data_IF_244366251210
#
_entry.id   IF_244366251210
#
_cell.length_a   1.000
_cell.length_b   1.000
_cell.length_c   1.000
_cell.angle_alpha   90.00
_cell.angle_beta   90.00
_cell.angle_gamma   90.00
#
_symmetry.space_group_name_H-M   'P 1'
#
loop_
_entity.id
_entity.type
_entity.pdbx_description
1 polymer ?
#
# COMPACT_ATOMS: atom_id res chain seq x y z
N UNK A 1 -7.83 45.40 12.53
CA UNK A 1 -7.43 44.75 11.02
C UNK A 1 -6.04 44.13 11.18
N UNK A 2 -5.90 43.34 10.56
CA UNK A 2 -4.60 42.31 10.18
C UNK A 2 -4.21 41.56 11.58
N UNK A 3 -4.44 39.99 11.47
CA UNK A 3 -4.71 39.52 10.47
C UNK A 3 -3.83 38.10 10.81
N UNK A 4 -4.84 37.08 10.83
CA UNK A 4 -4.16 35.63 12.05
C UNK A 4 -3.73 34.83 11.23
N UNK A 5 -2.48 34.20 11.29
CA UNK A 5 -2.31 32.95 10.81
C UNK A 5 -3.21 32.29 9.64
N UNK A 6 -1.88 32.19 9.07
CA UNK A 6 -2.25 30.83 7.80
C UNK A 6 -0.90 30.06 7.26
N UNK A 7 -0.03 29.40 7.95
CA UNK A 7 0.96 28.43 7.41
C UNK A 7 0.41 27.75 6.51
N UNK A 8 0.52 27.96 5.23
CA UNK A 8 -0.05 27.57 3.66
C UNK A 8 1.02 27.52 2.75
N UNK A 9 2.47 26.81 3.14
CA UNK A 9 2.90 26.60 1.72
C UNK A 9 4.17 25.47 2.10
N UNK A 10 3.49 24.31 2.68
CA UNK A 10 4.15 23.01 2.65
C UNK A 10 3.23 22.28 1.36
N UNK A 11 4.07 22.63 0.00
CA UNK A 11 3.85 21.26 -1.08
C UNK A 11 4.43 20.26 -0.15
N UNK A 12 3.53 19.37 -0.03
CA UNK A 12 4.16 17.96 0.55
C UNK A 12 3.94 17.54 -1.28
N UNK A 13 4.58 16.86 -1.88
CA UNK A 13 4.82 16.45 -2.74
C UNK A 13 4.41 15.16 -2.70
N UNK A 14 3.26 15.05 -2.89
CA UNK A 14 2.13 14.10 -2.97
C UNK A 14 2.14 12.79 -3.97
N UNK A 15 3.05 12.73 -4.57
CA UNK A 15 3.05 10.84 -5.22
C UNK A 15 2.20 10.17 -4.86
N UNK A 16 1.02 10.47 -5.17
CA UNK A 16 -0.37 9.10 -4.05
C UNK A 16 0.50 7.80 -5.24
N UNK A 17 1.17 6.99 -4.71
CA UNK A 17 1.04 5.52 -5.32
C UNK A 17 -0.49 5.23 -5.34
N UNK A 18 -0.78 5.19 -6.01
CA UNK A 18 -2.33 4.16 -6.52
C UNK A 18 -2.74 3.07 -5.22
N UNK A 19 -3.01 3.29 -4.42
CA UNK A 19 -3.79 2.31 -3.02
C UNK A 19 -5.20 2.19 -3.82
N UNK A 20 -5.40 2.00 -4.89
CA UNK A 20 -7.12 2.00 -5.32
C UNK A 20 -7.29 0.65 -5.08
N UNK A 21 -6.53 -0.65 -5.82
CA UNK A 21 -7.64 -1.82 -5.45
C UNK A 21 -8.00 -1.97 -3.78
N UNK A 22 -6.83 -1.82 -3.25
CA UNK A 22 -7.53 -1.93 -1.55
C UNK A 22 -8.24 -1.45 -0.64
N UNK A 23 -8.75 0.38 -1.66
CA UNK A 23 -9.48 1.64 -1.12
C UNK A 23 -10.93 1.01 -1.83
N UNK A 24 -10.91 0.65 -2.84
CA UNK A 24 -11.99 -0.59 -3.43
C UNK A 24 -13.09 -1.52 -2.52
N UNK A 25 -12.17 -2.22 -1.99
CA UNK A 25 -12.32 -3.24 -1.38
C UNK A 25 -12.64 -3.36 0.31
N UNK A 26 -11.70 -2.35 1.03
CA UNK A 26 -11.84 -1.34 2.38
C UNK A 26 -12.01 -0.23 2.49
N UNK A 27 -12.15 0.75 1.90
CA UNK A 27 -12.84 1.83 1.68
C UNK A 27 -11.57 2.83 1.86
N UNK A 28 -11.83 4.47 2.00
CA UNK A 28 -10.55 5.46 1.16
C UNK A 28 -9.69 5.61 2.25
N UNK A 29 -9.82 4.94 3.26
CA UNK A 29 -8.62 5.05 4.69
C UNK A 29 -7.70 4.15 4.99
N UNK A 30 -7.93 2.73 4.01
CA UNK A 30 -6.94 1.57 3.76
C UNK A 30 -6.05 1.59 3.97
N UNK A 31 -5.09 1.61 4.81
CA UNK A 31 -3.61 1.77 4.96
C UNK A 31 -2.74 0.64 4.46
N UNK A 32 -2.27 0.39 3.24
CA UNK A 32 -1.83 -0.96 2.59
C UNK A 32 -0.50 -0.93 2.94
N UNK A 33 0.05 0.20 3.17
CA UNK A 33 1.20 -0.32 4.18
C UNK A 33 1.59 -0.90 5.63
N UNK A 34 0.38 -0.80 6.14
CA UNK A 34 0.03 -1.01 7.35
C UNK A 34 -0.67 -2.96 7.29
N UNK A 35 -0.91 -3.10 6.56
CA UNK A 35 -1.50 -4.26 6.65
C UNK A 35 -1.03 -5.18 5.33
N UNK A 36 -0.32 -4.66 4.78
CA UNK A 36 0.22 -5.86 3.87
C UNK A 36 1.16 -7.02 4.43
N UNK A 37 0.71 -8.07 3.72
CA UNK A 37 1.03 -9.41 3.89
C UNK A 37 0.24 -10.10 4.76
N UNK A 38 -1.29 -9.58 5.07
CA UNK A 38 -1.60 -9.99 6.13
C UNK A 38 -3.14 -10.25 5.06
N UNK A 39 -3.34 -11.71 5.66
CA UNK A 39 -4.66 -12.29 5.22
C UNK A 39 -5.98 -11.46 5.67
N UNK A 40 -6.76 -10.86 5.09
CA UNK A 40 -8.04 -10.38 5.26
C UNK A 40 -9.08 -10.90 4.62
N UNK A 41 -10.66 -10.45 5.59
CA UNK A 41 -11.74 -11.30 4.96
C UNK A 41 -12.11 -9.81 4.56
N UNK A 42 -13.52 -9.93 3.72
CA UNK A 42 -14.03 -8.67 3.10
C UNK A 42 -15.61 -9.24 2.21
N UNK A 43 -15.94 -8.71 2.10
CA UNK A 43 -17.81 -9.09 1.64
C UNK A 43 -18.12 -9.25 0.46
N UNK A 44 -16.28 -9.03 -0.45
CA UNK A 44 -16.04 -9.36 -1.75
C UNK A 44 -15.75 -10.95 -2.25
N UNK A 45 -14.56 -11.21 -1.17
CA UNK A 45 -13.57 -12.35 -0.78
C UNK A 45 -13.68 -13.00 0.53
N UNK A 46 -13.54 -13.88 0.64
CA UNK A 46 -13.32 -14.71 1.83
C UNK A 46 -11.60 -14.23 2.09
N UNK A 47 -10.76 -14.45 1.70
CA UNK A 47 -9.19 -14.20 1.56
C UNK A 47 -8.81 -13.36 0.53
N UNK A 48 -8.34 -12.00 1.01
CA UNK A 48 -7.57 -10.97 0.17
C UNK A 48 -6.44 -10.94 1.62
N UNK A 49 -5.26 -10.35 0.44
CA UNK A 49 -4.15 -10.33 0.68
C UNK A 49 -3.86 -8.75 -0.06
N UNK A 50 -3.51 -7.58 1.09
CA UNK A 50 -2.81 -6.38 0.52
C UNK A 50 -1.50 -6.39 0.38
N UNK A 51 -0.96 -5.84 -0.80
CA UNK A 51 0.63 -5.80 -1.05
C UNK A 51 0.38 -4.03 -1.92
N UNK A 52 1.86 -3.97 -2.06
CA UNK A 52 2.43 -2.76 -2.89
C UNK A 52 2.08 -3.01 -3.71
N UNK A 53 2.10 -1.71 -4.95
CA UNK A 53 1.98 -2.04 -6.16
C UNK A 53 3.27 -2.07 -6.78
N UNK A 54 3.27 -3.46 -7.95
CA UNK A 54 4.22 -3.76 -8.58
C UNK A 54 5.39 -1.88 -9.32
N UNK A 55 4.84 -1.13 -9.49
CA UNK A 55 5.58 0.44 -10.11
C UNK A 55 5.80 1.04 -8.80
N UNK A 56 5.27 0.46 -7.68
CA UNK A 56 6.05 1.19 -6.59
C UNK A 56 7.32 1.15 -6.56
N UNK A 57 7.98 -0.49 -6.56
CA UNK A 57 9.46 -1.08 -6.74
C UNK A 57 10.21 -0.28 -7.67
N UNK A 58 9.60 0.43 -9.08
CA UNK A 58 10.10 0.71 -9.78
C UNK A 58 10.54 2.05 -9.69
N UNK A 59 10.04 2.57 -9.25
CA UNK A 59 10.13 4.07 -7.99
C UNK A 59 11.32 4.37 -6.78
N UNK A 60 11.43 3.13 -6.61
CA UNK A 60 12.35 3.46 -4.86
C UNK A 60 13.48 4.22 -5.47
N UNK A 61 14.20 5.14 -4.47
CA UNK A 61 15.07 6.17 -4.74
C UNK A 61 16.38 5.76 -5.39
N UNK A 62 16.89 4.26 -4.33
CA UNK A 62 18.25 3.42 -5.00
C UNK A 62 17.81 1.72 -4.63
N UNK A 63 18.97 1.53 -5.70
CA UNK A 63 18.68 0.68 -6.01
C UNK A 63 18.96 -1.10 -4.07
N UNK A 64 19.70 -0.66 -3.09
CA UNK A 64 19.27 -0.98 -2.11
C UNK A 64 17.80 -0.61 -1.68
N UNK A 65 17.03 0.20 -1.70
CA UNK A 65 15.86 0.31 -1.22
C UNK A 65 14.77 -0.73 -2.14
N UNK A 66 14.87 -0.56 -3.45
CA UNK A 66 14.09 -1.55 -4.65
C UNK A 66 14.74 -3.20 -4.39
N UNK A 67 15.60 -3.28 -3.88
CA UNK A 67 15.58 -4.93 -3.66
C UNK A 67 14.86 -5.14 -2.31
N UNK A 68 15.22 -4.39 -1.28
CA UNK A 68 14.73 -4.34 0.36
C UNK A 68 12.82 -4.55 0.01
N UNK A 69 12.23 -3.06 -1.07
CA UNK A 69 11.26 -3.59 -1.21
C UNK A 69 10.47 -4.61 -2.16
N UNK A 70 11.40 -5.60 -3.22
CA UNK A 70 11.14 -6.39 -3.52
C UNK A 70 11.10 -7.51 -3.19
N UNK A 71 11.78 -7.58 -2.04
CA UNK A 71 12.40 -9.05 -1.69
C UNK A 71 10.59 -8.78 -0.24
N UNK A 72 10.15 -7.57 0.42
CA UNK A 72 9.49 -7.38 1.27
C UNK A 72 7.47 -8.16 -0.22
N UNK A 73 8.44 -7.55 -1.23
CA UNK A 73 7.04 -7.93 -2.60
C UNK A 73 6.81 -9.30 -2.31
N UNK A 74 7.47 -9.95 -2.85
CA UNK A 74 7.79 -11.79 -2.57
C UNK A 74 7.20 -12.13 -1.29
N UNK A 75 7.53 -11.53 -0.21
CA UNK A 75 6.96 -12.38 1.11
C UNK A 75 6.05 -11.80 1.11
N UNK A 76 5.03 -11.01 0.78
CA UNK A 76 3.07 -10.67 0.84
C UNK A 76 2.67 -11.84 -0.03
N UNK A 77 3.07 -11.69 -1.74
CA UNK A 77 2.87 -13.11 -2.51
C UNK A 77 3.00 -14.09 -2.37
N UNK A 78 3.89 -15.06 -1.19
CA UNK A 78 4.07 -16.11 -0.60
C UNK A 78 3.12 -16.42 0.40
N UNK A 79 2.68 -15.01 0.56
CA UNK A 79 1.36 -15.72 2.14
C UNK A 79 0.10 -15.79 1.10
N UNK A 80 0.09 -15.12 -0.18
CA UNK A 80 -1.56 -14.96 -0.96
C UNK A 80 -1.18 -17.07 -1.32
N UNK A 81 -0.02 -17.26 -2.08
CA UNK A 81 -0.08 -18.43 -2.77
C UNK A 81 -0.79 -18.74 -1.41
N UNK A 82 -0.26 -19.33 0.05
CA UNK A 82 -0.57 -20.13 1.33
C UNK A 82 -2.09 -19.79 1.25
N UNK A 83 -2.56 -19.10 1.24
CA UNK A 83 -3.93 -18.40 1.48
C UNK A 83 -4.86 -19.59 0.29
N UNK A 84 -4.22 -19.35 -0.66
CA UNK A 84 -5.08 -20.01 -2.14
C UNK A 84 -4.95 -21.58 -1.93
N UNK A 85 -4.04 -22.14 -1.21
CA UNK A 85 -2.83 -23.04 -1.48
C UNK A 85 -4.27 -23.91 -0.29
N UNK A 86 -4.64 -22.91 0.84
CA UNK A 86 -5.41 -23.86 1.92
C UNK A 86 -7.20 -23.13 1.73
N UNK A 87 -7.95 -23.59 0.52
CA UNK A 87 -9.21 -23.39 0.00
C UNK A 87 -9.90 -24.29 -0.73
#
# INVERSE_FOLDING_TARGET
MHGVSSLQTREANRFRQRTTAGQTIFGSSFPVTRERGKVLSSKLAPKVVATVHPSALLRQPDEMSRDREYARFVVDLRVALKAAGEA
#
